data_IF_289988822782
#
_entry.id   IF_289988822782
#
_cell.length_a   1.000
_cell.length_b   1.000
_cell.length_c   1.000
_cell.angle_alpha   90.00
_cell.angle_beta   90.00
_cell.angle_gamma   90.00
#
_symmetry.space_group_name_H-M   'P 1'
#
loop_
_entity.id
_entity.type
_entity.pdbx_description
1 polymer ?
#
# COMPACT_ATOMS: atom_id res chain seq x y z
N UNK A 1 -0.62 -15.97 6.35
CA UNK A 1 -0.80 -15.42 5.14
C UNK A 1 -2.40 -14.47 4.85
N UNK A 2 -3.34 -15.41 4.73
CA UNK A 2 -4.93 -15.37 4.60
C UNK A 2 -5.45 -14.35 5.80
N UNK A 3 -4.98 -14.60 7.25
CA UNK A 3 -5.39 -13.57 8.17
C UNK A 3 -5.17 -12.43 7.98
N UNK A 4 -4.16 -11.77 7.12
CA UNK A 4 -3.53 -10.35 7.20
C UNK A 4 -5.00 -10.00 6.15
N UNK A 5 -5.31 -10.46 5.08
CA UNK A 5 -5.91 -9.91 4.31
C UNK A 5 -7.21 -9.80 4.46
N UNK A 6 -7.37 -10.78 5.14
CA UNK A 6 -9.14 -10.71 6.20
C UNK A 6 -9.33 -9.47 6.94
N UNK A 7 -7.88 -9.24 7.84
CA UNK A 7 -8.12 -8.20 8.43
C UNK A 7 -8.30 -6.66 7.52
N UNK A 8 -7.52 -6.63 6.85
CA UNK A 8 -7.38 -5.57 5.95
C UNK A 8 -8.54 -5.15 4.77
N UNK A 9 -8.95 -6.29 4.57
CA UNK A 9 -10.39 -6.30 4.00
C UNK A 9 -11.81 -6.07 4.33
N UNK A 10 -11.59 -6.72 5.95
CA UNK A 10 -12.74 -5.98 7.14
C UNK A 10 -12.33 -4.46 6.66
N UNK A 11 -11.24 -4.13 6.95
CA UNK A 11 -11.13 -2.90 7.68
C UNK A 11 -11.47 -1.97 6.29
N UNK A 12 -11.14 -1.92 5.14
CA UNK A 12 -11.48 -1.43 4.06
C UNK A 12 -12.68 -1.36 4.13
N UNK A 13 -13.59 -2.28 3.47
CA UNK A 13 -15.20 -2.50 3.78
C UNK A 13 -16.07 -1.13 4.82
N UNK A 14 -15.18 -1.41 6.13
CA UNK A 14 -15.73 -0.51 7.22
C UNK A 14 -15.80 0.65 6.43
N UNK A 15 -14.56 1.41 6.02
CA UNK A 15 -13.97 2.75 5.86
C UNK A 15 -14.68 3.24 4.31
N UNK A 16 -15.58 2.16 3.21
CA UNK A 16 -15.80 2.36 2.33
C UNK A 16 -17.64 2.23 2.57
N UNK A 17 -18.02 1.74 3.96
CA UNK A 17 -19.30 1.87 3.53
C UNK A 17 -20.23 0.52 3.56
N UNK A 18 -19.63 -0.52 2.73
CA UNK A 18 -19.85 -1.78 2.55
C UNK A 18 -20.14 -3.06 3.76
N UNK A 19 -21.52 -3.57 3.28
CA UNK A 19 -21.93 -4.75 4.54
C UNK A 19 -22.18 -5.87 3.70
N UNK A 20 -21.87 -5.97 2.81
CA UNK A 20 -22.24 -7.42 1.87
C UNK A 20 -20.77 -7.56 0.98
N UNK A 21 -20.96 -8.64 0.64
CA UNK A 21 -19.62 -9.11 -0.25
C UNK A 21 -19.79 -9.32 -2.10
N UNK A 22 -20.62 -8.03 -2.21
CA UNK A 22 -20.41 -7.98 -3.54
C UNK A 22 -18.75 -7.46 -4.22
N UNK A 23 -18.37 -6.71 -3.67
CA UNK A 23 -16.90 -6.32 -3.83
C UNK A 23 -15.95 -7.03 -3.42
N UNK A 24 -16.26 -8.22 -2.65
CA UNK A 24 -14.70 -8.64 -1.83
C UNK A 24 -13.68 -9.32 -2.57
N UNK A 25 -14.16 -9.75 -4.13
CA UNK A 25 -12.77 -10.41 -4.93
C UNK A 25 -12.10 -9.21 -5.33
N UNK A 26 -12.71 -7.77 -5.67
CA UNK A 26 -11.95 -7.06 -6.40
C UNK A 26 -11.39 -6.21 -5.24
N UNK A 27 -11.79 -6.17 -4.09
CA UNK A 27 -11.33 -6.00 -2.94
C UNK A 27 -9.84 -6.16 -2.45
N UNK A 28 -10.11 -7.68 -2.48
CA UNK A 28 -9.31 -8.65 -2.46
C UNK A 28 -8.19 -8.15 -3.69
N UNK A 29 -8.23 -8.40 -4.94
CA UNK A 29 -7.14 -8.33 -5.70
C UNK A 29 -6.42 -6.55 -5.47
N UNK A 30 -6.90 -5.99 -5.53
CA UNK A 30 -6.56 -4.84 -4.91
C UNK A 30 -5.46 -4.68 -3.36
N UNK A 31 -5.96 -5.00 -2.22
CA UNK A 31 -5.50 -5.87 -1.47
C UNK A 31 -3.83 -6.41 -1.59
N UNK A 32 -3.99 -7.27 -2.60
CA UNK A 32 -3.25 -8.49 -2.98
C UNK A 32 -2.38 -7.27 -3.72
N UNK A 33 -2.72 -7.07 -4.86
CA UNK A 33 -1.19 -6.04 -5.50
C UNK A 33 -0.88 -4.83 -4.94
N UNK A 34 -1.63 -4.31 -3.81
CA UNK A 34 -0.69 -3.38 -2.58
C UNK A 34 0.28 -3.88 -1.78
N UNK A 35 0.00 -5.26 -1.54
CA UNK A 35 0.23 -6.08 -0.11
C UNK A 35 1.61 -6.63 -1.37
N UNK A 36 1.85 -6.68 -2.54
CA UNK A 36 3.06 -7.01 -3.03
C UNK A 36 4.21 -6.11 -3.38
N UNK A 37 3.52 -5.20 -4.05
CA UNK A 37 3.69 -3.75 -3.90
C UNK A 37 4.39 -3.18 -2.39
N UNK A 38 3.84 -3.26 -1.41
CA UNK A 38 4.37 -2.83 -0.34
C UNK A 38 6.16 -3.56 -0.22
N UNK A 39 5.81 -4.95 -0.11
CA UNK A 39 6.64 -6.11 0.51
C UNK A 39 7.63 -5.83 -0.52
N UNK A 40 7.85 -5.26 -2.24
CA UNK A 40 9.21 -4.84 -2.81
C UNK A 40 10.06 -3.67 -2.19
N UNK A 41 8.57 -2.58 -1.78
CA UNK A 41 9.51 -1.41 -0.97
C UNK A 41 9.86 -1.91 0.20
N UNK A 42 9.84 -2.59 1.21
CA UNK A 42 9.96 -3.03 2.47
C UNK A 42 11.40 -4.02 2.13
N UNK A 43 11.61 -4.78 0.92
CA UNK A 43 12.67 -5.62 0.64
C UNK A 43 12.55 -7.07 1.94
N UNK A 44 10.96 -7.11 1.88
CA UNK A 44 10.43 -7.96 3.10
C UNK A 44 9.28 -8.67 2.63
N UNK A 45 9.11 -10.12 2.97
CA UNK A 45 8.00 -10.92 2.39
C UNK A 45 6.70 -10.51 3.33
N UNK A 46 7.42 -10.82 4.96
CA UNK A 46 6.36 -10.33 5.57
C UNK A 46 5.70 -8.58 6.16
N UNK A 47 5.00 -8.68 5.93
CA UNK A 47 4.36 -6.88 6.48
C UNK A 47 4.74 -6.72 7.72
N UNK A 48 5.17 -6.09 8.42
CA UNK A 48 5.41 -5.16 9.98
C UNK A 48 3.65 -5.13 10.26
N UNK A 49 2.99 -5.17 11.05
CA UNK A 49 1.62 -4.71 11.81
C UNK A 49 1.67 -3.37 12.03
N UNK A 50 2.74 -2.63 12.10
CA UNK A 50 2.77 -1.51 12.11
C UNK A 50 2.30 -0.45 10.62
N UNK A 51 2.29 -1.75 9.86
CA UNK A 51 3.01 -0.94 8.20
C UNK A 51 1.24 -1.33 7.44
N UNK A 52 0.44 -2.51 8.32
CA UNK A 52 -0.77 -2.59 8.13
C UNK A 52 -2.07 -1.51 7.65
N UNK A 53 -1.65 -0.30 8.01
CA UNK A 53 -2.96 0.53 7.84
C UNK A 53 -1.99 1.39 6.47
N UNK A 54 -1.03 1.56 5.84
CA UNK A 54 -0.73 1.43 4.70
C UNK A 54 -1.70 0.99 3.61
N UNK A 55 -1.38 -0.47 3.70
CA UNK A 55 -2.56 -1.26 2.48
C UNK A 55 -3.89 -0.75 2.62
N UNK A 56 -4.54 -0.62 4.08
CA UNK A 56 -5.76 -0.30 3.73
C UNK A 56 -5.98 1.13 3.45
N UNK A 57 -5.05 1.90 3.71
CA UNK A 57 -5.61 3.91 3.17
C UNK A 57 -4.99 3.25 1.53
N UNK A 58 -4.10 2.75 1.12
CA UNK A 58 -3.94 2.59 -0.48
C UNK A 58 -5.22 2.10 -1.23
N UNK A 59 -5.68 0.92 -0.24
CA UNK A 59 -6.89 0.23 -0.57
C UNK A 59 -7.98 0.67 -1.32
N UNK A 60 -8.08 1.41 0.07
CA UNK A 60 -9.58 2.63 -0.17
C UNK A 60 -9.60 3.62 -1.25
N UNK A 61 -8.15 4.47 -1.50
CA UNK A 61 -7.94 5.70 -2.45
C UNK A 61 -7.86 4.58 -3.82
N UNK A 62 -7.16 3.47 -3.99
CA UNK A 62 -7.86 2.77 -5.09
C UNK A 62 -9.14 2.64 -5.60
N UNK A 63 -10.21 1.77 -4.58
CA UNK A 63 -11.33 1.58 -5.04
C UNK A 63 -12.21 2.59 -5.20
N UNK A 64 -11.90 3.74 -4.69
CA UNK A 64 -12.80 5.09 -4.54
C UNK A 64 -12.22 5.79 -5.93
N UNK A 65 -11.00 5.64 -6.67
CA UNK A 65 -10.57 5.69 -7.87
C UNK A 65 -11.28 5.41 -8.99
N UNK A 66 -11.26 3.97 -8.63
CA UNK A 66 -12.01 2.82 -9.70
C UNK A 66 -13.36 3.57 -10.00
N UNK A 67 -13.95 3.38 -8.63
CA UNK A 67 -15.43 3.66 -8.92
C UNK A 67 -15.69 5.43 -8.88
N UNK A 68 -14.46 6.28 -8.86
CA UNK A 68 -15.22 7.66 -10.11
C UNK A 68 -14.88 7.55 -11.22
N UNK A 69 -13.85 6.90 -11.50
CA UNK A 69 -13.09 6.70 -13.06
C UNK A 69 -14.63 6.20 -13.86
N UNK A 70 -15.59 5.00 -13.13
CA UNK A 70 -16.74 4.68 -14.38
C UNK A 70 -18.15 5.68 -13.74
N UNK A 71 -17.88 6.69 -13.20
CA UNK A 71 -18.86 7.47 -12.85
C UNK A 71 -18.15 8.71 -14.09
N UNK A 72 -17.17 8.99 -13.95
CA UNK A 72 -16.27 10.02 -14.95
C UNK A 72 -16.74 9.47 -16.39
N UNK A 73 -16.39 8.35 -16.81
CA UNK A 73 -16.50 7.58 -17.85
C UNK A 73 -17.96 7.98 -19.07
N UNK A 74 -19.04 8.57 -18.03
CA UNK A 74 -20.11 8.74 -19.04
C UNK A 74 -20.46 10.28 -18.77
N UNK A 75 -19.41 11.05 -18.12
CA UNK A 75 -19.47 12.65 -17.97
C UNK A 75 -18.18 13.28 -18.95
N UNK A 76 -17.17 12.95 -19.30
CA UNK A 76 -15.45 13.95 -19.82
C UNK A 76 -14.68 13.01 -20.33
N UNK A 77 -14.29 13.04 -21.85
CA UNK A 77 -13.15 12.39 -22.33
C UNK A 77 -11.69 12.63 -21.07
N UNK A 78 -11.11 11.51 -21.57
CA UNK A 78 -9.62 11.50 -20.93
C UNK A 78 -8.96 12.30 -20.10
N UNK A 79 -9.14 11.10 -18.95
CA UNK A 79 -7.59 11.58 -17.94
C UNK A 79 -7.07 9.98 -17.90
N UNK A 80 -6.23 9.55 -18.78
CA UNK A 80 -4.97 8.60 -18.20
C UNK A 80 -4.66 8.42 -16.96
N UNK A 81 -4.85 7.86 -16.65
CA UNK A 81 -4.34 7.30 -15.19
C UNK A 81 -2.64 7.03 -15.76
N UNK A 82 -2.20 7.66 -15.31
CA UNK A 82 -1.05 7.81 -15.33
C UNK A 82 0.15 6.75 -14.31
N UNK A 83 0.92 5.60 -15.15
CA UNK A 83 1.35 4.35 -14.56
C UNK A 83 1.77 5.22 -13.65
N UNK A 84 2.93 6.68 -14.07
CA UNK A 84 3.30 7.68 -12.78
C UNK A 84 2.93 7.74 -11.39
N UNK A 85 1.46 8.18 -11.34
CA UNK A 85 0.87 7.77 -9.65
C UNK A 85 0.86 6.57 -9.00
N UNK A 86 0.64 5.45 -9.97
CA UNK A 86 0.90 4.40 -8.73
C UNK A 86 2.53 4.30 -8.17
N UNK A 87 3.67 4.56 -8.40
CA UNK A 87 4.31 4.62 -8.39
C UNK A 87 4.72 6.06 -6.88
N UNK A 88 3.81 7.07 -7.08
CA UNK A 88 4.13 7.51 -6.19
C UNK A 88 3.30 7.55 -4.92
N UNK A 89 2.53 6.87 -4.91
CA UNK A 89 1.50 6.12 -3.95
C UNK A 89 2.14 5.82 -2.55
N UNK A 90 3.28 5.73 -2.41
CA UNK A 90 3.83 5.12 -1.67
C UNK A 90 4.58 6.31 -0.81
N UNK A 91 5.13 7.04 -1.50
CA UNK A 91 6.12 8.52 -1.21
C UNK A 91 5.56 9.22 0.07
N UNK A 92 4.06 9.48 0.82
CA UNK A 92 4.15 9.86 1.80
C UNK A 92 4.41 8.95 2.88
N UNK A 93 5.02 7.30 2.60
CA UNK A 93 5.14 6.27 3.79
C UNK A 93 6.47 6.12 3.84
N UNK A 94 7.51 6.42 2.47
CA UNK A 94 8.78 6.17 2.63
C UNK A 94 9.65 6.23 3.89
N UNK A 95 9.23 7.07 4.87
CA UNK A 95 9.94 7.71 6.16
C UNK A 95 9.25 6.25 6.90
N UNK A 96 8.59 5.65 6.88
CA UNK A 96 7.92 4.92 8.12
C UNK A 96 8.44 3.18 7.17
N UNK A 97 7.99 2.94 6.21
CA UNK A 97 8.79 2.24 5.24
C UNK A 97 9.90 1.64 5.12
N UNK A 98 10.92 2.78 5.12
CA UNK A 98 12.51 2.44 5.53
C UNK A 98 12.87 2.36 6.59
N UNK A 99 12.04 2.50 8.06
CA UNK A 99 12.53 2.36 9.13
C UNK A 99 12.09 1.32 9.78
N UNK A 100 11.03 0.09 8.73
CA UNK A 100 11.10 -1.77 8.95
C UNK A 100 11.94 -2.24 7.96
N UNK A 101 12.49 -1.49 6.71
CA UNK A 101 13.17 -2.15 5.84
C UNK A 101 14.93 -2.62 6.32
N UNK A 102 14.58 -4.27 6.08
CA UNK A 102 15.71 -4.57 6.80
C UNK A 102 17.26 -3.81 6.56
N UNK A 103 18.22 -4.17 7.86
CA UNK A 103 19.29 -3.11 7.58
C UNK A 103 19.90 -3.92 7.32
N UNK A 104 21.09 -3.79 6.25
CA UNK A 104 22.10 -4.34 5.82
C UNK A 104 22.99 -4.68 7.01
N UNK A 105 23.36 -5.81 7.20
CA UNK A 105 24.82 -6.38 8.05
C UNK A 105 26.39 -5.66 7.65
N UNK A 106 26.17 -4.82 6.58
CA UNK A 106 27.26 -4.58 5.65
C UNK A 106 27.33 -2.88 6.47
N UNK A 107 26.93 -2.32 7.53
CA UNK A 107 28.10 -0.99 7.66
C UNK A 107 29.13 -1.50 9.25
N UNK A 108 29.71 -1.61 9.18
CA UNK A 108 30.70 -1.23 10.58
C UNK A 108 30.52 0.12 10.87
N UNK A 109 29.98 0.35 12.23
CA UNK A 109 29.79 1.75 12.83
C UNK A 109 30.69 2.43 12.39
N UNK A 110 30.43 3.66 11.51
CA UNK A 110 31.01 4.94 11.20
C UNK A 110 32.22 5.19 12.49
N UNK A 111 33.21 4.96 12.17
CA UNK A 111 34.16 5.38 13.39
C UNK A 111 34.29 6.57 13.66
N UNK A 112 34.35 7.13 14.82
CA UNK A 112 35.22 8.24 15.50
C UNK A 112 36.09 8.26 15.05
N UNK A 113 37.28 8.41 14.11
CA UNK A 113 38.46 8.64 14.44
C UNK A 113 38.81 9.69 15.62
N UNK A 114 39.49 9.06 16.08
CA UNK A 114 39.98 9.98 17.79
C UNK A 114 41.61 10.18 17.18
N UNK A 115 41.81 10.97 16.44
CA UNK A 115 42.92 11.95 16.36
C UNK A 115 44.10 11.97 17.79
N UNK A 116 45.05 11.12 17.98
CA UNK A 116 45.89 11.55 18.85
C UNK A 116 46.81 12.49 18.57
#
# INVERSE_FOLDING_TARGET
MEDLEKRILGRVKRLIGLSDALQDEALQEIIQIRREHLQIELERDEIPSALEFILVELSVRRYNRIGSEGMRGESVEGHSVNFYDLAEEFKPYDHLINRYRPKDQTQPGRGKAIFL
#
